data_IF_356561691653
#
_entry.id   IF_356561691653
#
_cell.length_a   1.000
_cell.length_b   1.000
_cell.length_c   1.000
_cell.angle_alpha   90.00
_cell.angle_beta   90.00
_cell.angle_gamma   90.00
#
_symmetry.space_group_name_H-M   'P 1'
#
loop_
_entity.id
_entity.type
_entity.pdbx_description
1 polymer ?
#
# COMPACT_ATOMS: atom_id res chain seq x y z
N UNK A 1 9.14 -6.09 -22.58
CA UNK A 1 7.78 -7.07 -22.59
C UNK A 1 8.67 -8.51 -22.25
N UNK A 2 9.12 -9.01 -21.37
CA UNK A 2 9.73 -10.11 -20.88
C UNK A 2 9.13 -10.48 -19.56
N UNK A 3 9.07 -11.77 -19.46
CA UNK A 3 8.18 -12.59 -18.74
C UNK A 3 8.53 -12.59 -16.61
N UNK A 4 7.71 -12.46 -16.06
CA UNK A 4 8.19 -12.96 -14.30
C UNK A 4 7.64 -13.84 -14.36
N UNK A 5 8.27 -14.71 -13.64
CA UNK A 5 8.34 -16.29 -13.60
C UNK A 5 7.90 -16.42 -12.42
N UNK A 6 6.71 -18.07 -12.30
CA UNK A 6 6.45 -18.93 -11.29
C UNK A 6 7.61 -18.90 -10.13
N UNK A 7 7.28 -18.75 -8.96
CA UNK A 7 7.76 -18.95 -7.75
C UNK A 7 7.21 -20.14 -7.02
N UNK A 8 7.73 -21.55 -7.28
CA UNK A 8 7.65 -22.74 -6.54
C UNK A 8 8.29 -22.25 -5.33
N UNK A 9 6.99 -22.39 -4.34
CA UNK A 9 7.54 -22.79 -2.95
C UNK A 9 8.06 -24.05 -2.88
N UNK A 10 9.40 -24.58 -2.51
CA UNK A 10 9.87 -25.85 -2.18
C UNK A 10 9.74 -25.52 -0.32
N UNK A 11 8.19 -25.92 0.60
CA UNK A 11 8.59 -26.29 1.94
C UNK A 11 10.05 -27.26 2.11
N UNK A 12 11.34 -26.72 2.54
CA UNK A 12 12.44 -27.74 3.01
C UNK A 12 11.94 -27.81 4.44
N UNK A 13 10.98 -28.73 4.76
CA UNK A 13 11.00 -29.71 6.28
C UNK A 13 11.99 -29.75 7.14
N UNK A 14 12.14 -29.38 8.33
CA UNK A 14 13.52 -29.39 9.09
C UNK A 14 13.81 -31.12 9.51
N UNK A 15 15.05 -31.32 8.63
CA UNK A 15 15.38 -32.77 8.82
C UNK A 15 15.41 -32.70 10.91
N UNK A 16 14.62 -33.72 11.28
CA UNK A 16 14.47 -34.35 12.32
C UNK A 16 16.17 -35.04 13.03
N UNK A 17 16.74 -34.13 13.70
CA UNK A 17 18.58 -35.16 13.52
C UNK A 17 18.40 -36.61 14.32
N UNK A 18 18.58 -37.28 13.73
CA UNK A 18 18.95 -38.82 13.81
C UNK A 18 19.09 -39.02 15.07
N UNK A 19 17.99 -40.19 16.10
CA UNK A 19 17.85 -40.88 17.25
C UNK A 19 19.01 -41.67 17.02
N UNK A 20 19.99 -41.08 18.52
CA UNK A 20 21.52 -41.68 18.47
C UNK A 20 20.35 -43.46 18.63
N UNK A 21 20.79 -44.10 17.94
CA UNK A 21 20.79 -45.81 18.31
C UNK A 21 22.04 -46.33 19.43
N UNK A 22 21.24 -46.44 20.32
CA UNK A 22 21.79 -47.34 21.05
C UNK A 22 22.45 -48.31 20.74
N UNK A 23 23.57 -48.82 20.38
CA UNK A 23 24.24 -49.74 19.87
C UNK A 23 24.65 -50.45 21.47
N UNK A 24 23.93 -51.82 21.50
CA UNK A 24 24.62 -52.41 22.71
C UNK A 24 25.20 -53.74 21.86
N UNK A 25 26.68 -53.53 21.43
CA UNK A 25 27.38 -54.81 21.07
C UNK A 25 27.73 -55.16 22.34
N UNK A 26 27.57 -56.32 22.52
CA UNK A 26 28.24 -57.58 23.47
C UNK A 26 30.27 -57.55 22.48
N UNK A 27 30.13 -56.97 23.23
CA UNK A 27 31.94 -57.27 23.39
C UNK A 27 32.31 -59.27 23.74
N UNK A 28 32.00 -60.05 22.79
CA UNK A 28 32.86 -61.03 23.19
C UNK A 28 34.57 -61.50 22.85
N UNK A 29 35.10 -61.62 23.98
CA UNK A 29 36.93 -61.23 23.64
C UNK A 29 37.01 -62.87 24.60
N UNK A 30 37.76 -63.35 24.37
CA UNK A 30 39.10 -64.44 23.97
C UNK A 30 38.19 -65.55 25.22
N UNK A 31 38.37 -66.91 24.42
CA UNK A 31 38.79 -67.91 24.81
C UNK A 31 40.58 -68.36 24.77
N UNK A 32 40.63 -68.73 25.86
CA UNK A 32 42.66 -69.55 26.43
C UNK A 32 42.19 -70.08 27.52
N UNK A 33 42.03 -71.03 27.61
CA UNK A 33 42.42 -72.31 28.20
C UNK A 33 42.41 -72.24 29.82
N UNK A 34 42.49 -73.31 30.66
CA UNK A 34 42.12 -73.82 31.95
C UNK A 34 43.00 -73.77 32.90
N UNK A 35 43.12 -73.25 33.99
CA UNK A 35 44.11 -73.27 35.36
C UNK A 35 43.87 -72.49 36.53
N UNK A 36 43.36 -73.10 37.58
CA UNK A 36 43.93 -72.72 39.01
C UNK A 36 43.55 -71.60 39.18
N UNK A 37 42.14 -70.61 40.31
CA UNK A 37 42.08 -70.33 41.22
C UNK A 37 41.67 -69.29 41.60
N UNK A 38 41.06 -68.73 41.12
CA UNK A 38 40.88 -66.98 42.31
C UNK A 38 39.20 -66.27 41.78
N UNK A 39 38.40 -66.93 42.57
CA UNK A 39 36.85 -66.17 42.19
C UNK A 39 37.11 -64.31 42.35
N UNK A 40 37.13 -64.21 41.26
CA UNK A 40 36.78 -62.55 41.05
C UNK A 40 35.23 -62.67 40.95
N UNK A 41 34.86 -62.26 42.15
CA UNK A 41 33.42 -61.43 43.03
C UNK A 41 33.28 -60.50 41.73
N UNK A 42 32.17 -61.17 40.22
CA UNK A 42 31.88 -59.99 39.67
C UNK A 42 30.58 -59.13 40.57
N UNK A 43 31.39 -57.70 40.43
CA UNK A 43 30.87 -57.07 40.93
C UNK A 43 29.85 -56.41 40.36
N UNK A 44 28.07 -56.86 40.58
CA UNK A 44 26.80 -56.72 40.32
C UNK A 44 26.68 -54.98 39.79
N UNK A 45 26.83 -54.60 38.63
CA UNK A 45 26.37 -53.19 38.10
C UNK A 45 25.47 -52.49 38.58
N UNK A 46 25.28 -52.20 39.95
CA UNK A 46 24.45 -51.27 40.52
C UNK A 46 24.64 -50.03 40.77
N UNK A 47 25.14 -49.58 39.48
CA UNK A 47 25.85 -47.55 39.50
C UNK A 47 24.65 -47.40 38.49
N UNK A 48 24.01 -47.88 37.20
CA UNK A 48 23.42 -47.37 36.21
C UNK A 48 22.15 -46.80 36.95
N UNK A 49 21.32 -47.65 37.81
CA UNK A 49 20.32 -47.03 37.86
C UNK A 49 20.24 -45.48 39.00
N UNK A 50 21.29 -45.88 40.50
CA UNK A 50 21.72 -44.86 41.23
C UNK A 50 22.14 -43.44 40.63
N UNK A 51 22.87 -43.61 39.67
CA UNK A 51 23.49 -42.49 38.59
C UNK A 51 22.51 -41.97 37.82
N UNK A 52 21.67 -42.58 37.32
CA UNK A 52 20.89 -41.96 36.54
C UNK A 52 19.36 -41.33 36.99
N UNK A 53 19.24 -41.84 38.01
CA UNK A 53 18.25 -40.59 39.03
C UNK A 53 18.45 -39.45 39.22
N UNK A 54 20.12 -39.38 39.87
CA UNK A 54 21.01 -37.98 40.07
C UNK A 54 21.20 -37.30 38.88
N UNK A 55 21.11 -38.14 37.77
CA UNK A 55 21.69 -37.50 36.51
C UNK A 55 20.21 -36.69 36.09
N UNK A 56 19.13 -37.31 36.18
CA UNK A 56 17.90 -36.86 35.57
C UNK A 56 17.09 -35.97 36.34
N UNK A 57 17.39 -35.90 37.55
CA UNK A 57 16.79 -34.80 38.53
C UNK A 57 17.91 -33.42 37.92
N UNK A 58 19.17 -33.60 37.91
CA UNK A 58 20.27 -32.43 37.47
C UNK A 58 19.70 -31.78 36.43
N UNK A 59 19.70 -32.77 35.01
CA UNK A 59 19.23 -32.56 33.76
C UNK A 59 17.88 -32.16 33.65
N UNK A 60 17.03 -32.63 34.55
CA UNK A 60 15.21 -31.94 34.67
C UNK A 60 15.26 -30.58 35.30
N UNK A 61 16.01 -30.43 36.09
CA UNK A 61 16.52 -28.91 36.96
C UNK A 61 17.31 -27.95 36.07
N UNK A 62 18.16 -28.25 35.53
CA UNK A 62 18.69 -27.81 34.19
C UNK A 62 17.80 -27.49 32.90
N UNK A 63 17.49 -28.38 32.55
CA UNK A 63 16.68 -28.28 31.42
C UNK A 63 15.26 -27.45 31.77
N UNK A 64 14.63 -27.77 32.81
CA UNK A 64 13.22 -26.69 33.26
C UNK A 64 13.97 -25.42 33.79
N UNK A 65 14.85 -25.17 34.33
CA UNK A 65 15.48 -23.77 34.68
C UNK A 65 15.75 -23.01 32.81
N UNK A 66 16.38 -23.81 32.40
CA UNK A 66 16.66 -23.32 30.86
C UNK A 66 15.31 -23.30 30.25
N UNK A 67 14.21 -23.92 30.35
CA UNK A 67 12.65 -23.70 29.51
C UNK A 67 12.08 -22.38 30.23
N UNK A 68 11.98 -22.33 31.49
CA UNK A 68 11.24 -20.90 32.24
C UNK A 68 12.15 -19.85 32.09
N UNK A 69 13.53 -19.73 31.29
CA UNK A 69 14.15 -18.84 30.69
C UNK A 69 13.72 -18.79 29.45
N UNK A 70 13.69 -19.57 28.63
CA UNK A 70 12.94 -19.36 27.10
C UNK A 70 11.71 -19.30 27.23
N UNK A 71 10.90 -19.63 27.85
CA UNK A 71 9.25 -18.73 28.12
C UNK A 71 9.24 -17.44 28.60
N UNK A 72 10.17 -16.60 29.14
CA UNK A 72 10.54 -15.21 29.50
C UNK A 72 10.87 -14.28 28.57
N UNK A 73 11.38 -15.15 27.55
CA UNK A 73 12.05 -14.40 26.64
C UNK A 73 11.46 -14.32 25.45
N UNK A 74 10.07 -15.32 24.66
CA UNK A 74 9.00 -15.57 24.08
C UNK A 74 7.42 -14.43 24.22
N UNK A 75 7.51 -14.48 26.43
CA UNK A 75 6.83 -13.75 26.48
C UNK A 75 6.90 -11.94 26.21
N UNK A 76 8.13 -11.87 26.76
CA UNK A 76 8.85 -10.21 26.51
C UNK A 76 8.66 -9.82 24.91
N UNK A 77 8.88 -11.15 24.07
CA UNK A 77 9.32 -10.77 22.70
C UNK A 77 7.79 -10.19 21.87
N UNK A 78 6.86 -11.12 22.75
CA UNK A 78 5.33 -11.35 22.18
C UNK A 78 4.56 -9.73 22.95
N UNK A 79 5.46 -9.38 24.27
CA UNK A 79 4.92 -8.31 25.07
C UNK A 79 5.12 -6.79 24.04
N UNK A 80 6.51 -7.06 23.55
CA UNK A 80 7.19 -5.78 22.84
C UNK A 80 6.64 -5.77 21.54
N UNK A 81 6.12 -6.77 21.01
CA UNK A 81 5.20 -7.01 19.92
C UNK A 81 4.07 -6.30 19.64
N UNK A 82 3.63 -6.64 20.81
CA UNK A 82 1.98 -6.27 20.95
C UNK A 82 2.05 -4.85 21.83
N UNK A 83 3.23 -4.06 22.45
CA UNK A 83 3.01 -3.12 22.22
C UNK A 83 3.75 -1.90 21.01
N UNK A 84 4.37 -2.71 20.32
CA UNK A 84 4.63 -2.31 18.86
C UNK A 84 3.22 -1.99 18.08
N UNK A 85 2.49 -2.73 18.31
CA UNK A 85 1.59 -3.08 17.10
C UNK A 85 0.46 -2.08 17.38
N UNK A 86 0.47 -1.39 19.12
CA UNK A 86 -0.43 -0.75 19.76
C UNK A 86 0.28 0.69 18.67
N UNK A 87 0.96 1.07 18.55
CA UNK A 87 1.88 2.36 18.57
C UNK A 87 1.60 2.42 17.00
N UNK A 88 1.83 1.71 16.68
CA UNK A 88 1.76 1.75 14.88
C UNK A 88 0.12 1.63 14.95
N UNK A 89 -0.90 0.84 15.31
CA UNK A 89 -2.14 1.22 15.48
C UNK A 89 -2.98 2.69 15.84
N UNK A 90 -2.47 2.95 16.70
CA UNK A 90 -2.77 4.88 16.83
C UNK A 90 -1.77 5.20 15.82
N UNK A 91 -1.05 5.48 15.28
CA UNK A 91 0.08 6.19 14.27
C UNK A 91 -1.39 5.92 12.98
N UNK A 92 -1.11 4.81 12.78
CA UNK A 92 -2.35 4.70 11.65
C UNK A 92 -3.59 4.79 11.89
N UNK A 93 -4.25 5.33 12.86
CA UNK A 93 -5.40 5.65 13.43
C UNK A 93 -5.43 7.55 13.29
N UNK A 94 -4.28 7.87 13.53
CA UNK A 94 -4.14 9.39 13.31
C UNK A 94 -3.61 9.78 12.21
N UNK A 95 -2.99 8.90 11.48
CA UNK A 95 -2.77 9.74 9.74
C UNK A 95 -4.24 9.01 9.10
N UNK A 96 -4.89 8.49 9.31
CA UNK A 96 -6.47 8.05 8.69
C UNK A 96 -7.25 8.89 8.86
N UNK A 97 -7.02 9.76 10.60
CA UNK A 97 -7.73 10.90 10.90
C UNK A 97 -7.15 11.87 9.96
N UNK A 98 -6.22 12.26 9.42
CA UNK A 98 -5.89 13.05 9.43
C UNK A 98 -6.19 13.18 7.55
N UNK A 99 -6.40 11.92 7.00
CA UNK A 99 -6.74 11.91 5.78
C UNK A 99 -8.13 12.33 5.91
N UNK A 100 -9.32 11.36 6.56
CA UNK A 100 -10.32 12.16 6.70
C UNK A 100 -10.66 13.37 6.67
N UNK A 101 -10.02 14.16 7.35
CA UNK A 101 -9.84 15.83 7.37
C UNK A 101 -9.21 16.52 6.19
N UNK A 102 -8.51 15.79 5.67
CA UNK A 102 -8.06 16.58 4.53
C UNK A 102 -9.39 15.96 3.00
N UNK A 103 -9.47 14.56 3.07
CA UNK A 103 -10.58 14.56 2.35
C UNK A 103 -12.28 15.33 2.11
N UNK A 104 -12.21 15.78 3.60
CA UNK A 104 -13.62 16.62 3.94
C UNK A 104 -13.47 18.27 3.63
N UNK A 105 -11.76 18.69 3.62
CA UNK A 105 -11.72 20.22 3.48
C UNK A 105 -11.52 20.22 1.49
N UNK A 106 -11.37 18.92 0.82
CA UNK A 106 -11.80 19.15 -0.41
C UNK A 106 -12.21 18.57 -0.87
N UNK A 107 -13.45 18.23 -0.57
CA UNK A 107 -14.51 18.07 -0.36
C UNK A 107 -15.36 19.13 -0.53
N UNK A 108 -15.26 20.04 0.27
CA UNK A 108 -15.53 21.35 0.41
C UNK A 108 -15.01 22.46 -0.55
N UNK A 109 -14.31 22.30 -0.82
CA UNK A 109 -13.16 23.12 -1.52
C UNK A 109 -14.12 22.94 -3.41
N UNK A 110 -14.34 21.84 -3.81
CA UNK A 110 -14.68 20.85 -4.68
C UNK A 110 -16.45 21.63 -4.66
N UNK A 111 -16.80 21.69 -3.95
CA UNK A 111 -18.17 22.15 -3.58
C UNK A 111 -18.26 23.64 -4.10
N UNK A 112 -17.09 24.40 -3.66
CA UNK A 112 -17.52 25.64 -3.78
C UNK A 112 -16.85 26.29 -5.24
N UNK A 113 -15.89 25.55 -5.39
CA UNK A 113 -14.87 25.07 -7.15
C UNK A 113 -16.11 25.13 -7.89
N UNK A 114 -17.06 23.79 -7.86
CA UNK A 114 -18.26 23.44 -8.49
C UNK A 114 -19.24 24.69 -9.31
N UNK A 115 -19.70 25.25 -7.40
CA UNK A 115 -20.27 26.47 -7.91
C UNK A 115 -20.17 27.72 -8.26
N UNK A 116 -18.56 27.80 -8.37
CA UNK A 116 -18.07 28.86 -9.07
C UNK A 116 -17.10 28.82 -10.10
N UNK A 117 -17.21 27.64 -10.39
CA UNK A 117 -16.58 27.50 -12.06
C UNK A 117 -17.86 27.76 -12.86
N UNK A 118 -17.72 28.40 -13.83
CA UNK A 118 -18.31 28.54 -15.70
C UNK A 118 -18.97 27.25 -15.49
N UNK A 119 -19.90 26.95 -15.61
CA UNK A 119 -20.89 26.19 -16.28
C UNK A 119 -20.34 25.68 -17.87
N UNK A 120 -20.39 24.78 -18.64
CA UNK A 120 -19.95 24.11 -19.98
C UNK A 120 -21.63 25.03 -20.78
N UNK A 121 -22.55 24.91 -19.75
CA UNK A 121 -24.31 25.74 -20.30
C UNK A 121 -23.78 27.05 -20.11
N UNK A 122 -22.95 27.75 -19.24
CA UNK A 122 -23.16 29.10 -19.51
C UNK A 122 -22.19 29.74 -19.73
N UNK A 123 -20.60 28.60 -20.50
CA UNK A 123 -20.08 29.26 -22.23
C UNK A 123 -20.58 29.10 -23.49
N UNK A 124 -21.77 28.48 -23.29
CA UNK A 124 -22.44 28.07 -24.62
C UNK A 124 -23.14 29.07 -24.74
N UNK A 125 -24.09 29.67 -23.25
CA UNK A 125 -24.77 30.79 -23.59
C UNK A 125 -24.29 32.42 -23.43
N UNK A 126 -22.79 32.52 -23.14
CA UNK A 126 -22.22 33.81 -23.67
C UNK A 126 -22.42 33.41 -25.18
N UNK A 127 -21.31 32.44 -25.16
CA UNK A 127 -21.54 32.40 -27.19
C UNK A 127 -22.56 32.57 -27.65
N UNK A 128 -23.77 32.04 -27.66
CA UNK A 128 -24.92 32.64 -28.04
C UNK A 128 -25.43 34.34 -27.94
N UNK A 129 -25.23 34.76 -26.72
CA UNK A 129 -24.82 35.85 -26.66
C UNK A 129 -24.37 36.87 -27.39
N UNK A 130 -23.09 36.42 -27.64
CA UNK A 130 -21.36 37.25 -27.70
C UNK A 130 -22.26 37.30 -29.79
N UNK A 131 -22.74 35.93 -30.10
CA UNK A 131 -23.14 35.55 -31.50
C UNK A 131 -24.29 36.62 -32.14
N UNK A 132 -25.15 36.75 -30.88
CA UNK A 132 -26.87 37.97 -31.28
C UNK A 132 -26.00 39.30 -31.31
N UNK A 133 -25.12 39.77 -30.61
CA UNK A 133 -24.60 40.72 -30.60
C UNK A 133 -23.76 41.17 -31.44
N UNK A 134 -22.86 40.26 -32.14
CA UNK A 134 -22.43 40.61 -33.23
C UNK A 134 -23.06 40.59 -34.77
N UNK A 135 -24.21 39.77 -34.74
CA UNK A 135 -25.33 39.85 -35.89
C UNK A 135 -25.96 41.01 -35.90
N UNK A 136 -26.12 41.74 -34.49
CA UNK A 136 -27.06 43.12 -34.27
C UNK A 136 -26.05 43.82 -34.72
N UNK A 137 -24.89 44.49 -34.28
CA UNK A 137 -23.67 45.06 -35.31
C UNK A 137 -23.89 44.84 -36.84
N UNK A 138 -23.71 43.54 -37.13
CA UNK A 138 -23.84 43.80 -38.51
C UNK A 138 -25.09 44.37 -39.24
N UNK A 139 -26.19 44.20 -38.83
CA UNK A 139 -27.61 44.72 -39.29
C UNK A 139 -27.63 46.32 -39.22
N UNK A 140 -26.82 46.86 -37.90
CA UNK A 140 -27.02 47.92 -37.91
C UNK A 140 -25.99 48.71 -39.10
N UNK A 141 -24.80 47.97 -39.15
CA UNK A 141 -23.68 48.38 -39.77
C UNK A 141 -24.26 48.71 -41.33
N UNK A 142 -25.17 47.27 -41.63
CA UNK A 142 -25.98 47.18 -43.28
C UNK A 142 -26.78 48.73 -43.17
N UNK A 143 -27.73 49.25 -42.22
CA UNK A 143 -28.63 49.62 -42.33
C UNK A 143 -28.13 50.91 -42.33
N UNK A 144 -26.93 51.71 -41.91
CA UNK A 144 -25.86 53.00 -41.73
C UNK A 144 -25.25 53.19 -42.72
N UNK A 145 -25.13 51.79 -43.85
CA UNK A 145 -24.57 52.15 -45.30
C UNK A 145 -25.69 52.13 -46.38
N UNK A 146 -27.11 51.64 -46.04
CA UNK A 146 -28.02 51.66 -46.73
C UNK A 146 -28.69 53.56 -46.79
N UNK A 147 -28.79 54.21 -45.32
CA UNK A 147 -28.65 55.84 -44.70
C UNK A 147 -27.90 56.58 -45.62
N UNK A 148 -26.43 56.12 -45.74
CA UNK A 148 -25.67 56.94 -46.41
C UNK A 148 -25.63 57.02 -48.05
N UNK A 149 -25.69 55.54 -48.31
CA UNK A 149 -26.45 55.62 -49.99
C UNK A 149 -27.91 55.98 -50.35
N UNK A 150 -28.66 56.15 -49.52
CA UNK A 150 -29.35 57.23 -49.70
C UNK A 150 -29.56 58.62 -50.05
N UNK A 151 -29.11 59.08 -48.84
CA UNK A 151 -28.48 60.91 -49.11
C UNK A 151 -27.28 60.86 -49.95
N UNK A 152 -26.66 59.96 -50.27
CA UNK A 152 -25.32 60.07 -51.39
C UNK A 152 -26.91 60.16 -53.05
N UNK A 153 -27.54 59.66 -53.05
CA UNK A 153 -28.81 59.60 -54.07
C UNK A 153 -29.29 60.82 -54.69
N UNK A 154 -29.60 61.20 -53.14
CA UNK A 154 -30.94 62.74 -52.50
C UNK A 154 -29.83 63.90 -53.25
N UNK A 155 -28.76 63.71 -52.89
CA UNK A 155 -27.48 64.88 -53.04
C UNK A 155 -27.07 65.10 -54.54
N UNK A 156 -27.31 63.55 -55.58
CA UNK A 156 -26.94 63.49 -56.93
C UNK A 156 -28.15 63.87 -57.41
N UNK A 157 -29.42 63.29 -57.10
CA UNK A 157 -30.73 63.96 -57.50
C UNK A 157 -30.99 65.51 -57.24
N UNK A 158 -30.68 66.38 -56.51
CA UNK A 158 -30.82 67.44 -56.00
C UNK A 158 -29.57 68.51 -56.33
N UNK A 159 -28.19 67.84 -56.86
CA UNK A 159 -27.36 68.37 -58.01
C UNK A 159 -27.89 68.36 -59.44
N UNK A 160 -28.03 67.08 -59.66
CA UNK A 160 -28.66 66.99 -61.31
C UNK A 160 -29.80 68.06 -61.34
N UNK A 161 -30.62 68.09 -60.52
CA UNK A 161 -31.87 69.40 -60.70
C UNK A 161 -31.69 70.97 -60.88
N UNK A 162 -30.40 71.32 -59.55
CA UNK A 162 -29.83 72.43 -59.96
C UNK A 162 -29.60 72.33 -60.69
N UNK A 163 -28.69 72.09 -61.64
CA UNK A 163 -27.76 71.99 -62.95
C UNK A 163 -29.14 72.44 -64.31
N UNK A 164 -30.02 71.73 -64.24
CA UNK A 164 -30.82 72.00 -65.20
C UNK A 164 -31.86 73.18 -65.03
N UNK A 165 -32.33 73.92 -63.92
CA UNK A 165 -32.69 74.91 -63.12
C UNK A 165 -31.40 76.28 -63.95
N UNK A 166 -30.21 75.80 -63.56
CA UNK A 166 -29.28 77.03 -63.94
C UNK A 166 -29.54 77.25 -65.41
N UNK A 167 -29.42 75.97 -66.24
CA UNK A 167 -29.15 76.16 -67.92
C UNK A 167 -30.36 76.72 -68.27
N UNK A 168 -31.11 77.88 -68.28
CA UNK A 168 -32.14 78.69 -68.59
C UNK A 168 -31.82 79.98 -69.33
#
# INVERSE_FOLDING_TARGET
>A
MAPLRCLSAARTLPRYTQTRLFSNGQVLRNEATPNLGTVQVQKKPVGGFRGGIVGFLFGFSLASSFAAYHLLEEYQHASAALQASVETLQTNTEKISAHVRRIEAVEEDLKALSQASASKEDVTRLRAETKKLLDGLHVEFLDLRSHVWGIQQDLQALAKKHSTTVRI
#
